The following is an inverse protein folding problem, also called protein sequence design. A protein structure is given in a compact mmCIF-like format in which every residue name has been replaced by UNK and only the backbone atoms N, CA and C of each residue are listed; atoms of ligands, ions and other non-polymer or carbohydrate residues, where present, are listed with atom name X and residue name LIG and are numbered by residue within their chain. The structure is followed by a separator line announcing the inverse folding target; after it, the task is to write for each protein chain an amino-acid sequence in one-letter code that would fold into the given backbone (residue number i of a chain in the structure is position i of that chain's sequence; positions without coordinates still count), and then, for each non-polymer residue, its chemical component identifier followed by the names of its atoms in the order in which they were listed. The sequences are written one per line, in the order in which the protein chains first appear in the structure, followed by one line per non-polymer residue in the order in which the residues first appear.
data_IF_866110869201
#
_entry.id   IF_866110869201
#
_cell.length_a   1.000
_cell.length_b   1.000
_cell.length_c   1.000
_cell.angle_alpha   90.00
_cell.angle_beta   90.00
_cell.angle_gamma   90.00
#
_symmetry.space_group_name_H-M   'P 1'
#
loop_
_entity.id
_entity.type
_entity.pdbx_description
1 polymer ?
#
# COMPACT_ATOMS: atom_id res chain seq x y z
N UNK A 1 -20.59 -8.70 46.17
CA UNK A 1 -19.59 -8.05 45.84
C UNK A 1 -18.47 -8.55 44.78
N UNK A 2 -18.99 -9.05 43.72
CA UNK A 2 -18.19 -9.36 42.50
C UNK A 2 -17.10 -8.32 41.65
N UNK A 3 -16.03 -8.23 42.07
CA UNK A 3 -14.98 -7.51 41.56
C UNK A 3 -14.81 -8.20 40.19
N UNK A 4 -15.10 -7.19 38.87
CA UNK A 4 -14.68 -7.52 37.90
C UNK A 4 -13.03 -8.04 37.84
N UNK A 5 -12.96 -9.07 37.74
CA UNK A 5 -11.42 -9.15 36.85
C UNK A 5 -11.70 -8.68 35.13
N UNK A 6 -11.30 -6.99 35.34
CA UNK A 6 -11.09 -6.66 33.87
C UNK A 6 -9.90 -7.75 33.63
N UNK A 7 -10.33 -8.63 32.31
CA UNK A 7 -9.95 -9.22 31.48
C UNK A 7 -8.86 -7.99 30.50
N UNK A 8 -7.73 -7.29 31.16
CA UNK A 8 -7.03 -7.05 30.16
C UNK A 8 -6.45 -8.54 29.26
N UNK A 9 -7.20 -8.67 28.45
CA UNK A 9 -6.75 -9.51 27.40
C UNK A 9 -5.43 -8.73 26.49
N UNK A 10 -4.44 -9.30 26.85
CA UNK A 10 -3.11 -8.59 26.16
C UNK A 10 -3.78 -8.43 24.64
N UNK A 11 -4.30 -7.65 24.18
CA UNK A 11 -5.25 -7.37 22.77
C UNK A 11 -3.76 -7.09 22.11
N UNK A 12 -3.17 -7.87 21.13
CA UNK A 12 -1.87 -7.48 20.60
C UNK A 12 -1.60 -6.24 19.84
N UNK A 13 -0.06 -5.95 19.99
CA UNK A 13 -0.20 -3.99 19.42
C UNK A 13 -0.29 -3.88 18.54
N UNK A 14 -1.65 -3.38 17.88
CA UNK A 14 -2.21 -3.42 16.57
C UNK A 14 -1.86 -1.77 15.72
N UNK A 15 -1.97 -0.94 16.77
CA UNK A 15 -1.76 0.48 16.80
C UNK A 15 -0.33 0.64 16.57
N UNK A 16 0.98 0.34 17.00
CA UNK A 16 2.01 -0.06 17.46
C UNK A 16 2.41 -0.85 15.87
N UNK A 17 1.77 -2.10 15.27
CA UNK A 17 2.25 -2.62 14.11
C UNK A 17 1.80 -1.80 12.96
N UNK A 18 0.42 -1.00 13.05
CA UNK A 18 0.06 -0.08 12.33
C UNK A 18 1.11 1.05 11.99
N UNK A 19 1.18 1.73 12.97
CA UNK A 19 2.83 2.62 12.97
C UNK A 19 3.41 2.59 12.15
N UNK A 20 4.53 0.87 12.63
CA UNK A 20 5.76 0.20 11.82
C UNK A 20 5.00 -0.06 10.04
N UNK A 21 3.60 -0.36 9.95
CA UNK A 21 3.82 -0.18 8.84
C UNK A 21 3.23 1.11 7.87
N UNK A 22 3.21 2.21 8.57
CA UNK A 22 3.35 3.31 8.10
C UNK A 22 4.35 4.32 7.94
N UNK A 23 5.26 3.88 8.70
CA UNK A 23 7.15 4.05 9.20
C UNK A 23 7.44 3.45 7.53
N UNK A 24 7.36 2.12 7.02
CA UNK A 24 7.82 1.49 5.97
C UNK A 24 7.17 2.05 4.45
N UNK A 25 5.94 2.10 4.66
CA UNK A 25 6.01 2.72 3.17
C UNK A 25 6.11 4.37 3.27
N UNK A 26 6.26 4.92 4.39
CA UNK A 26 6.62 6.19 4.18
C UNK A 26 7.40 6.42 4.12
N UNK A 27 8.45 5.51 4.07
CA UNK A 27 10.34 5.37 3.72
C UNK A 27 10.30 4.99 2.12
N UNK A 28 9.58 3.83 2.15
CA UNK A 28 9.75 3.41 0.80
C UNK A 28 9.26 4.39 -0.06
N UNK A 29 8.22 5.45 -0.25
CA UNK A 29 7.49 6.14 -0.91
C UNK A 29 8.68 7.22 -0.87
N UNK A 30 9.07 7.68 0.01
CA UNK A 30 9.91 8.90 -0.14
C UNK A 30 11.13 8.58 -1.05
N UNK A 31 11.90 7.48 -0.56
CA UNK A 31 12.70 6.95 -1.58
C UNK A 31 12.41 6.84 -2.91
N UNK A 32 11.41 6.51 -3.19
CA UNK A 32 11.05 6.28 -4.90
C UNK A 32 10.61 7.55 -5.40
N UNK A 33 10.41 8.64 -4.54
CA UNK A 33 10.26 9.70 -4.52
C UNK A 33 11.36 10.96 -5.12
N UNK A 34 12.87 10.52 -3.71
CA UNK A 34 13.55 10.67 -4.13
C UNK A 34 14.63 10.56 -5.33
N UNK A 35 14.17 9.40 -6.10
CA UNK A 35 15.33 8.66 -6.93
C UNK A 35 14.27 8.52 -8.40
N UNK A 36 13.55 9.55 -8.53
CA UNK A 36 12.05 9.55 -9.35
C UNK A 36 12.60 10.49 -10.61
N UNK A 37 13.55 11.67 -10.18
CA UNK A 37 14.23 12.57 -10.73
C UNK A 37 15.92 12.28 -10.99
N UNK A 38 16.40 11.30 -10.49
CA UNK A 38 17.60 11.08 -9.99
C UNK A 38 18.40 10.58 -11.36
N UNK A 39 19.62 11.35 -11.86
CA UNK A 39 20.29 10.99 -12.58
C UNK A 39 21.15 9.62 -13.34
N UNK A 40 20.32 9.13 -14.51
CA UNK A 40 21.50 7.39 -14.44
C UNK A 40 22.85 7.61 -13.92
N UNK A 41 23.29 6.51 -13.65
CA UNK A 41 24.86 6.25 -13.41
C UNK A 41 25.45 6.55 -14.53
N UNK A 42 26.46 7.13 -14.47
CA UNK A 42 27.87 7.26 -15.86
C UNK A 42 28.26 5.89 -15.31
N UNK A 43 28.38 4.42 -15.96
CA UNK A 43 28.92 3.76 -16.33
C UNK A 43 28.09 2.35 -16.80
N UNK A 44 28.69 0.90 -16.80
CA UNK A 44 28.33 -0.26 -17.16
C UNK A 44 26.40 -0.80 -16.29
N UNK A 45 26.44 -0.16 -15.49
CA UNK A 45 25.27 -0.53 -14.25
C UNK A 45 23.71 0.48 -14.75
N UNK A 46 23.09 0.15 -14.96
CA UNK A 46 21.24 0.79 -14.73
C UNK A 46 21.50 1.28 -13.76
N UNK A 47 21.94 0.54 -12.62
CA UNK A 47 21.41 1.53 -11.22
C UNK A 47 22.52 1.27 -10.07
N UNK A 48 22.68 2.09 -9.41
CA UNK A 48 23.66 2.20 -8.69
C UNK A 48 23.58 1.08 -7.27
N UNK A 49 24.47 0.38 -7.29
CA UNK A 49 24.46 -0.40 -5.90
C UNK A 49 23.77 -0.27 -4.22
N UNK A 50 23.69 1.04 -4.41
CA UNK A 50 23.13 1.73 -3.35
C UNK A 50 22.04 1.40 -3.23
N UNK A 51 21.54 1.85 -4.75
CA UNK A 51 19.87 2.17 -5.06
C UNK A 51 19.24 0.60 -5.22
N UNK A 52 20.25 -0.16 -6.06
CA UNK A 52 19.50 -1.76 -5.78
C UNK A 52 19.36 -2.27 -4.10
N UNK A 53 19.84 -2.17 -3.24
CA UNK A 53 20.15 -2.19 -1.33
C UNK A 53 18.39 -1.62 -1.14
N UNK A 54 18.23 -0.41 -1.29
CA UNK A 54 17.26 0.12 -1.42
C UNK A 54 15.87 -0.10 -1.90
N UNK A 55 15.89 -0.37 -2.85
CA UNK A 55 14.90 -1.05 -3.82
C UNK A 55 14.65 -2.40 -3.62
N UNK A 56 15.10 -2.75 -2.85
CA UNK A 56 15.00 -4.19 -2.36
C UNK A 56 14.63 -4.05 -1.04
N UNK A 57 15.09 -3.54 -0.10
CA UNK A 57 15.39 -3.78 1.27
C UNK A 57 13.63 -3.01 1.57
N UNK A 58 12.92 -1.67 1.19
CA UNK A 58 12.57 -1.15 1.63
C UNK A 58 11.00 -1.44 1.42
N UNK A 59 11.05 -1.96 0.48
CA UNK A 59 9.64 -3.32 -0.43
C UNK A 59 9.47 -4.30 0.95
N UNK A 60 10.70 -5.00 1.05
CA UNK A 60 11.45 -6.09 2.03
C UNK A 60 10.16 -5.91 3.43
N UNK A 61 10.85 -3.87 4.01
CA UNK A 61 10.41 -4.06 5.26
C UNK A 61 8.95 -3.85 4.89
N UNK A 62 8.28 -3.22 3.82
CA UNK A 62 7.00 -3.44 4.38
C UNK A 62 6.19 -4.39 4.22
N UNK A 63 6.68 -5.40 3.11
CA UNK A 63 6.33 -6.72 3.35
C UNK A 63 6.33 -7.58 4.33
N UNK A 64 7.34 -7.04 4.84
CA UNK A 64 7.36 -7.64 6.62
C UNK A 64 6.42 -6.77 7.29
N UNK A 65 6.00 -5.51 7.18
CA UNK A 65 5.10 -4.85 7.89
C UNK A 65 3.74 -5.02 7.77
N UNK A 66 3.32 -5.46 6.71
CA UNK A 66 2.36 -5.78 6.41
C UNK A 66 1.98 -7.56 6.59
N UNK A 67 2.91 -8.37 6.67
CA UNK A 67 2.79 -9.59 7.36
C UNK A 67 2.73 -9.99 8.82
N UNK A 68 3.73 -8.72 9.61
CA UNK A 68 3.15 -8.52 10.86
C UNK A 68 1.80 -7.84 11.27
N UNK A 69 1.84 -6.82 10.79
CA UNK A 69 0.31 -6.65 11.05
C UNK A 69 -1.10 -7.72 10.50
N UNK A 70 -0.75 -8.49 9.24
CA UNK A 70 -2.18 -9.36 9.23
C UNK A 70 -1.72 -10.43 10.32
N UNK A 71 -0.68 -10.81 11.04
CA UNK A 71 -0.36 -11.91 12.20
C UNK A 71 -0.61 -11.11 13.20
N UNK A 72 -0.94 -10.31 13.70
CA UNK A 72 -1.13 -9.62 15.07
C UNK A 72 -2.60 -9.08 14.42
N UNK A 73 -3.08 -9.06 13.91
CA UNK A 73 -4.85 -8.80 13.60
C UNK A 73 -5.29 -10.58 13.73
N UNK A 74 -4.67 -11.42 13.21
CA UNK A 74 -5.28 -12.85 13.18
C UNK A 74 -5.19 -13.39 14.67
N UNK A 75 -3.97 -13.13 15.62
CA UNK A 75 -3.75 -13.08 16.86
C UNK A 75 -4.96 -12.59 17.94
N UNK A 76 -5.68 -11.18 17.54
CA UNK A 76 -5.89 -10.54 17.84
C UNK A 76 -7.77 -10.86 18.09
N UNK A 77 -8.15 -10.99 16.95
CA UNK A 77 -9.52 -11.30 16.56
C UNK A 77 -9.71 -13.04 17.22
N UNK A 78 -8.84 -13.62 16.71
CA UNK A 78 -9.03 -15.34 17.10
C UNK A 78 -8.51 -15.92 18.58
N UNK A 79 -8.01 -14.90 19.20
CA UNK A 79 -7.12 -15.18 20.38
C UNK A 79 -5.81 -15.83 20.45
N UNK A 80 -6.07 -16.34 19.74
CA UNK A 80 -4.50 -17.60 18.94
C UNK A 80 -4.17 -17.34 17.92
N UNK A 81 -2.77 -17.93 17.83
CA UNK A 81 -1.82 -18.11 15.85
C UNK A 81 -2.44 -19.16 15.77
N UNK A 82 -3.50 -19.80 14.97
CA UNK A 82 -3.36 -20.99 14.44
C UNK A 82 -3.48 -21.07 12.79
N UNK A 83 -2.12 -22.14 12.75
CA UNK A 83 -1.74 -22.28 11.11
C UNK A 83 -2.97 -21.98 10.41
N UNK A 84 -4.11 -22.74 10.58
CA UNK A 84 -5.25 -22.49 9.36
C UNK A 84 -5.71 -20.66 9.12
N UNK A 85 -5.76 -20.00 10.68
CA UNK A 85 -6.07 -18.58 10.07
C UNK A 85 -4.82 -17.95 9.43
N UNK A 86 -3.61 -18.48 9.24
CA UNK A 86 -2.48 -17.73 8.83
C UNK A 86 -2.66 -18.15 7.33
N UNK A 87 -2.50 -20.03 7.09
CA UNK A 87 -2.21 -19.95 5.84
C UNK A 87 -3.18 -20.23 5.05
N UNK A 88 -4.41 -21.18 5.78
CA UNK A 88 -4.98 -21.94 4.92
C UNK A 88 -6.62 -20.99 4.73
N UNK A 89 -6.90 -19.84 5.57
CA UNK A 89 -8.03 -19.57 5.08
C UNK A 89 -8.48 -18.89 3.99
N UNK A 90 -9.37 -18.29 3.49
CA UNK A 90 -9.36 -17.43 1.94
C UNK A 90 -9.54 -16.16 2.20
N UNK A 91 -9.61 -15.60 3.64
CA UNK A 91 -8.42 -14.10 3.79
C UNK A 91 -7.11 -14.01 3.81
N UNK A 92 -6.45 -15.27 4.33
CA UNK A 92 -4.93 -15.61 4.17
C UNK A 92 -4.56 -15.58 3.14
N UNK A 93 -4.55 -16.49 2.27
CA UNK A 93 -4.56 -16.52 0.49
C UNK A 93 -4.92 -15.29 -0.26
N UNK A 94 -5.99 -14.50 0.40
CA UNK A 94 -6.22 -13.29 -0.96
C UNK A 94 -5.04 -12.45 -0.07
N UNK A 95 -4.43 -12.36 0.95
CA UNK A 95 -3.27 -11.53 1.48
C UNK A 95 -2.33 -12.06 1.05
N UNK A 96 -1.55 -13.72 1.31
CA UNK A 96 -0.63 -13.74 0.56
C UNK A 96 -0.31 -13.72 -0.83
N UNK A 97 -1.46 -13.61 -1.44
CA UNK A 97 -1.41 -13.75 -3.07
C UNK A 97 -1.51 -12.41 -3.31
N UNK A 98 -1.85 -11.60 -2.86
CA UNK A 98 -1.91 -9.88 -2.87
C UNK A 98 -0.13 -9.65 -2.67
N UNK A 99 -0.05 -9.77 -1.51
CA UNK A 99 1.45 -9.93 -1.03
C UNK A 99 2.12 -10.10 -2.21
N UNK A 100 2.54 -11.55 -2.68
CA UNK A 100 3.44 -11.78 -3.37
C UNK A 100 2.76 -11.24 -4.74
N UNK A 101 2.02 -10.39 -5.66
CA UNK A 101 1.47 -10.34 -6.82
C UNK A 101 1.85 -8.47 -6.54
N UNK A 102 1.91 -8.27 -5.55
CA UNK A 102 2.50 -6.32 -5.47
C UNK A 102 4.13 -6.48 -5.25
N UNK A 103 4.56 -7.51 -5.05
CA UNK A 103 6.34 -7.30 -4.81
C UNK A 103 6.59 -7.72 -6.17
N UNK A 104 6.09 -8.45 -6.79
CA UNK A 104 6.32 -8.92 -8.80
C UNK A 104 5.63 -7.79 -9.15
N UNK A 105 4.88 -7.09 -8.83
CA UNK A 105 4.19 -5.87 -9.64
C UNK A 105 5.86 -4.69 -9.23
N UNK A 106 6.35 -4.47 -8.25
CA UNK A 106 7.14 -3.57 -7.62
C UNK A 106 8.47 -4.04 -8.46
N UNK A 107 8.90 -5.00 -8.56
CA UNK A 107 10.20 -5.59 -9.43
C UNK A 107 9.75 -5.42 -11.00
N UNK A 108 8.95 -6.03 -11.66
CA UNK A 108 8.67 -5.60 -12.59
C UNK A 108 8.83 -3.82 -12.90
N UNK A 109 8.28 -3.51 -12.40
CA UNK A 109 8.05 -2.09 -12.49
C UNK A 109 9.63 -1.41 -12.51
N UNK A 110 10.55 -1.92 -11.40
CA UNK A 110 11.94 -1.10 -11.32
C UNK A 110 12.48 -1.67 -12.30
N UNK A 111 12.60 -2.60 -12.56
CA UNK A 111 13.65 -3.38 -13.97
C UNK A 111 13.07 -3.10 -15.42
N UNK A 112 11.78 -2.99 -15.19
CA UNK A 112 11.32 -1.88 -16.73
C UNK A 112 11.74 -0.65 -16.54
N UNK A 113 12.01 0.09 -15.79
CA UNK A 113 12.24 1.35 -15.44
C UNK A 113 13.55 1.63 -15.65
N UNK A 114 14.67 0.46 -15.15
CA UNK A 114 15.93 0.64 -15.23
C UNK A 114 16.23 0.40 -16.96
N UNK A 115 15.74 -0.61 -16.99
CA UNK A 115 15.94 -1.15 -18.63
C UNK A 115 15.86 0.07 -19.44
N UNK A 116 14.08 0.70 -19.20
CA UNK A 116 13.99 1.75 -20.24
C UNK A 116 14.88 3.13 -19.85
N UNK A 117 15.94 3.30 -18.90
CA UNK A 117 16.21 4.38 -19.08
C UNK A 117 18.12 4.01 -19.78
N UNK A 118 18.21 2.87 -19.17
CA UNK A 118 19.73 2.21 -19.85
C UNK A 118 19.27 1.59 -21.62
N UNK A 119 18.30 1.96 -22.18
CA UNK A 119 18.43 1.72 -23.75
C UNK A 119 19.21 3.12 -24.55
N UNK A 120 20.26 2.49 -26.03
CA UNK A 120 20.53 3.03 -26.42
C UNK A 120 19.50 3.38 -27.38
N UNK A 121 19.35 5.16 -28.19
CA UNK A 121 18.25 5.53 -28.48
C UNK A 121 18.26 4.64 -30.05
N UNK A 122 18.76 3.89 -30.74
CA UNK A 122 18.31 2.76 -31.59
C UNK A 122 16.92 2.19 -31.51
N UNK A 123 17.09 1.40 -29.95
CA UNK A 123 16.07 0.78 -29.19
C UNK A 123 15.06 1.25 -29.05
N UNK A 124 15.11 2.90 -29.11
CA UNK A 124 14.13 3.49 -28.26
C UNK A 124 12.83 3.45 -29.28
N UNK A 125 12.94 3.15 -30.34
CA UNK A 125 11.42 3.34 -31.45
C UNK A 125 10.77 1.50 -31.68
N UNK A 126 11.52 0.79 -31.06
CA UNK A 126 11.51 -0.95 -31.55
C UNK A 126 10.57 -1.47 -31.13
N UNK A 127 9.67 -2.65 -31.09
CA UNK A 127 8.81 -2.83 -30.28
C UNK A 127 9.30 -3.87 -28.87
N UNK A 128 10.67 -3.50 -29.11
CA UNK A 128 11.25 -4.27 -27.27
C UNK A 128 11.17 -3.26 -26.60
N UNK A 129 11.60 -1.33 -26.69
CA UNK A 129 10.92 -0.51 -26.00
C UNK A 129 9.74 -0.48 -25.70
N UNK A 130 8.36 -0.48 -26.58
CA UNK A 130 7.05 -0.72 -26.29
C UNK A 130 6.45 -1.88 -25.46
N UNK A 131 7.72 -2.93 -25.19
CA UNK A 131 7.17 -4.14 -24.43
C UNK A 131 7.91 -3.83 -23.07
N UNK A 132 9.54 -3.40 -22.95
CA UNK A 132 9.69 -2.58 -21.34
C UNK A 132 8.83 -1.58 -20.89
N UNK A 133 8.60 -1.06 -21.52
CA UNK A 133 7.46 0.63 -21.33
C UNK A 133 5.87 -0.27 -20.52
N UNK A 134 5.55 -1.48 -21.64
CA UNK A 134 4.39 -1.59 -21.26
C UNK A 134 5.25 -3.23 -19.73
N UNK A 135 5.91 -3.11 -19.68
CA UNK A 135 6.38 -3.86 -18.59
C UNK A 135 6.35 -2.89 -17.20
N UNK A 136 6.87 -1.47 -17.55
CA UNK A 136 7.44 -0.42 -16.55
C UNK A 136 6.00 0.42 -16.31
N UNK A 137 4.47 0.33 -17.10
CA UNK A 137 4.03 1.55 -17.16
C UNK A 137 2.75 0.58 -16.86
N UNK A 138 2.42 0.01 -17.50
CA UNK A 138 1.19 -1.25 -17.44
C UNK A 138 1.37 -2.08 -16.36
N UNK A 139 1.69 -3.04 -16.78
CA UNK A 139 1.66 -4.12 -15.96
C UNK A 139 2.58 -4.00 -14.50
N UNK A 140 3.73 -3.51 -14.15
CA UNK A 140 4.18 -3.05 -13.16
C UNK A 140 3.25 -2.51 -12.07
N UNK A 141 2.55 -1.64 -12.43
CA UNK A 141 1.43 -0.62 -11.43
C UNK A 141 0.50 -1.60 -11.36
N UNK A 142 -0.21 -2.47 -12.63
CA UNK A 142 -1.39 -3.05 -12.19
C UNK A 142 -1.26 -3.98 -11.19
N UNK A 143 -0.05 -4.72 -11.23
CA UNK A 143 0.00 -5.54 -10.64
C UNK A 143 0.39 -4.82 -9.06
N UNK A 144 1.29 -4.73 -8.79
CA UNK A 144 1.25 -3.60 -7.32
C UNK A 144 -0.03 -3.23 -6.98
N UNK A 145 -0.96 -2.09 -7.78
CA UNK A 145 -2.29 -1.70 -6.83
C UNK A 145 -2.89 -3.08 -6.99
N UNK A 146 -2.74 -4.70 -7.59
CA UNK A 146 -3.45 -5.42 -7.53
C UNK A 146 -3.68 -5.64 -5.72
N UNK A 147 -2.27 -6.11 -5.82
CA UNK A 147 -1.56 -6.32 -4.29
C UNK A 147 -1.92 -5.67 -3.33
N UNK A 148 -1.39 -4.10 -3.61
CA UNK A 148 -1.76 -3.85 -2.38
C UNK A 148 -3.29 -3.73 -2.15
N UNK A 149 -4.22 -3.60 -2.74
CA UNK A 149 -5.15 -3.44 -2.73
C UNK A 149 -6.40 -4.66 -2.03
N UNK A 150 -5.69 -5.93 -1.99
CA UNK A 150 -5.75 -6.86 -1.99
C UNK A 150 -5.17 -7.38 -0.35
N UNK A 151 -3.97 -6.80 0.03
CA UNK A 151 -3.29 -6.99 1.07
C UNK A 151 -4.86 -5.81 2.09
N UNK A 152 -4.50 -4.75 1.62
CA UNK A 152 -5.15 -3.82 2.31
C UNK A 152 -6.77 -4.23 2.78
N UNK A 153 -7.53 -5.07 1.88
CA UNK A 153 -8.57 -5.06 1.62
C UNK A 153 -9.18 -5.99 2.55
N UNK A 154 -7.93 -7.35 3.03
CA UNK A 154 -7.81 -8.48 4.15
C UNK A 154 -7.62 -7.33 5.06
N UNK A 155 -6.51 -6.58 5.92
CA UNK A 155 -6.01 -6.05 6.77
C UNK A 155 -7.72 -5.48 7.44
N UNK A 156 -8.40 -4.19 6.25
CA UNK A 156 -9.35 -4.18 6.93
C UNK A 156 -10.92 -4.53 7.24
N UNK A 157 -11.00 -5.68 6.59
CA UNK A 157 -11.80 -6.91 6.63
C UNK A 157 -11.67 -7.69 7.99
N UNK A 158 -10.55 -7.91 8.56
CA UNK A 158 -9.97 -8.55 9.73
C UNK A 158 -10.05 -8.20 10.57
N UNK A 159 -9.38 -6.56 10.53
CA UNK A 159 -8.32 -5.59 11.42
C UNK A 159 -9.33 -4.96 12.43
N UNK A 160 -10.54 -4.26 11.45
CA UNK A 160 -10.96 -3.22 11.89
C UNK A 160 -12.23 -4.15 13.26
N UNK A 161 -11.81 -3.10 14.72
CA UNK A 161 -12.19 -2.95 15.16
C UNK A 161 -11.42 -4.26 16.31
N UNK A 162 -10.39 -4.95 15.61
CA UNK A 162 -9.41 -5.67 16.47
C UNK A 162 -8.78 -4.86 17.55
N UNK A 163 -8.09 -3.24 17.42
CA UNK A 163 -7.23 -2.31 18.52
C UNK A 163 -8.35 -1.84 19.07
N UNK A 164 -7.05 -1.47 20.17
CA UNK A 164 -7.27 -0.75 20.87
C UNK A 164 -7.79 1.17 20.82
N UNK A 165 -8.88 1.81 20.89
CA UNK A 165 -8.88 3.37 20.36
C UNK A 165 -7.67 3.79 20.53
N UNK A 166 -7.64 4.26 19.28
CA UNK A 166 -6.60 5.56 19.69
C UNK A 166 -7.66 6.87 20.31
N UNK A 167 -6.85 7.67 20.68
CA UNK A 167 -7.11 9.28 21.27
C UNK A 167 -6.16 9.93 21.48
N UNK A 168 -6.92 11.01 21.61
CA UNK A 168 -5.58 12.31 21.32
C UNK A 168 -5.18 13.15 19.85
N UNK A 169 -3.60 13.56 20.48
CA UNK A 169 -2.57 13.64 19.19
C UNK A 169 -2.47 12.63 18.15
N UNK A 170 -2.51 11.08 18.35
CA UNK A 170 -2.40 9.92 17.66
C UNK A 170 -3.07 9.90 16.62
N UNK A 171 -4.32 10.27 16.64
CA UNK A 171 -5.24 10.37 16.06
C UNK A 171 -4.97 11.08 14.78
N UNK A 172 -4.43 12.20 15.01
CA UNK A 172 -4.10 12.96 13.71
C UNK A 172 -2.60 12.34 13.28
N UNK A 173 -2.02 12.25 13.67
CA UNK A 173 -1.01 10.83 13.14
C UNK A 173 -1.24 10.26 12.10
N UNK A 174 -2.22 9.21 12.47
CA UNK A 174 -2.39 8.02 11.93
C UNK A 174 -3.36 8.22 10.46
N UNK A 175 -4.49 9.80 10.40
CA UNK A 175 -5.16 10.35 9.81
C UNK A 175 -3.98 11.06 8.28
N UNK A 176 -3.13 11.47 9.36
CA UNK A 176 -1.84 12.04 8.00
C UNK A 176 -0.86 11.36 7.42
N UNK A 177 -0.74 9.85 8.15
CA UNK A 177 0.27 9.39 7.71
C UNK A 177 -0.63 8.43 6.57
N UNK A 178 -2.05 8.08 6.99
CA UNK A 178 -3.17 8.00 5.77
C UNK A 178 -3.12 8.35 4.92
N UNK A 179 -3.10 9.59 4.48
CA UNK A 179 -2.92 10.33 3.41
C UNK A 179 -1.50 10.57 2.66
N UNK A 180 -0.07 10.89 3.89
CA UNK A 180 1.04 10.35 3.54
C UNK A 180 1.44 9.10 2.79
N UNK A 181 0.18 7.72 2.74
CA UNK A 181 0.66 6.68 2.22
C UNK A 181 -0.30 6.22 1.58
N UNK A 182 -1.44 5.35 2.19
CA UNK A 182 -2.54 5.33 1.20
C UNK A 182 -3.16 6.46 0.15
N UNK A 183 -3.03 7.52 0.58
CA UNK A 183 -3.57 8.85 -0.46
C UNK A 183 -2.81 8.81 -1.24
N UNK A 184 -1.36 9.16 -1.42
CA UNK A 184 0.07 9.05 -2.14
C UNK A 184 -0.02 7.84 -3.53
N UNK A 185 -0.42 6.75 -2.49
CA UNK A 185 0.12 5.52 -3.72
C UNK A 185 -0.46 5.67 -4.23
N UNK A 186 -2.01 6.12 -3.80
CA UNK A 186 -3.51 5.49 -4.51
C UNK A 186 -3.33 6.37 -5.72
N UNK A 187 -3.01 7.86 -5.81
CA UNK A 187 -3.12 8.88 -6.49
C UNK A 187 -2.05 8.47 -7.31
N UNK A 188 -0.99 8.24 -7.06
CA UNK A 188 0.31 7.67 -7.81
C UNK A 188 0.36 6.28 -8.87
N UNK A 189 -0.38 5.74 -8.24
CA UNK A 189 -1.64 4.24 -9.24
C UNK A 189 -2.13 4.74 -10.32
N UNK A 190 -3.01 5.69 -9.98
CA UNK A 190 -3.69 6.21 -10.89
C UNK A 190 -3.24 7.10 -11.68
N UNK A 191 -2.33 7.97 -11.68
CA UNK A 191 -1.61 9.04 -12.87
C UNK A 191 -0.53 8.48 -13.30
N UNK A 192 0.87 7.91 -12.36
CA UNK A 192 1.47 7.10 -13.51
C UNK A 192 1.76 5.72 -13.90
N UNK A 193 0.73 5.31 -13.47
CA UNK A 193 0.55 3.66 -13.72
C UNK A 193 -0.76 3.80 -14.50
N UNK A 194 -1.39 5.11 -15.40
CA UNK A 194 -2.25 5.58 -16.38
C UNK A 194 -3.86 4.47 -15.68
N UNK A 195 -3.79 4.20 -14.22
CA UNK A 195 -4.86 3.52 -13.88
C UNK A 195 -5.81 4.06 -12.95
N UNK A 196 -6.16 4.91 -13.56
CA UNK A 196 -7.67 6.16 -12.81
C UNK A 196 -8.57 5.38 -12.55
N UNK A 197 -9.21 4.80 -13.35
CA UNK A 197 -10.38 3.65 -12.76
C UNK A 197 -9.95 3.13 -12.11
N UNK A 198 -9.37 2.16 -11.77
CA UNK A 198 -8.40 1.37 -10.84
C UNK A 198 -8.87 1.60 -9.83
N UNK A 199 -8.05 2.87 -9.38
CA UNK A 199 -7.50 3.39 -8.61
C UNK A 199 -8.69 4.25 -7.55
N UNK A 200 -9.58 4.60 -8.63
CA UNK A 200 -11.14 5.33 -8.05
C UNK A 200 -11.93 4.21 -7.24
N UNK A 201 -12.00 3.09 -8.41
CA UNK A 201 -12.72 1.79 -8.06
C UNK A 201 -12.24 1.11 -6.75
N UNK A 202 -10.94 0.84 -6.60
CA UNK A 202 -10.31 0.29 -5.44
C UNK A 202 -10.03 0.95 -4.34
N UNK A 203 -10.29 2.77 -4.27
CA UNK A 203 -10.86 3.56 -3.24
C UNK A 203 -11.65 3.39 -2.51
N UNK A 204 -13.09 3.66 -3.58
CA UNK A 204 -14.32 3.20 -3.59
C UNK A 204 -14.44 1.97 -2.45
N UNK A 205 -14.24 1.18 -2.69
CA UNK A 205 -14.19 0.02 -2.19
C UNK A 205 -13.79 -0.32 -0.98
N UNK A 206 -12.52 0.20 -0.95
CA UNK A 206 -11.98 0.31 0.50
C UNK A 206 -12.52 0.83 1.22
N UNK A 207 -13.06 2.57 1.27
CA UNK A 207 -14.11 3.02 1.89
C UNK A 207 -15.25 2.35 1.98
N UNK A 208 -16.14 1.68 1.08
CA UNK A 208 -17.36 0.95 1.37
C UNK A 208 -17.38 0.38 1.87
N UNK A 209 -16.03 -0.96 2.12
CA UNK A 209 -16.33 -1.31 3.30
C UNK A 209 -15.73 -1.42 4.40
N UNK A 210 -15.25 -0.60 4.67
CA UNK A 210 -14.80 0.65 6.04
C UNK A 210 -15.93 1.03 6.33
N UNK A 211 -17.04 0.97 5.81
CA UNK A 211 -18.17 2.01 6.03
C UNK A 211 -19.21 1.14 6.54
N UNK A 212 -19.04 -0.51 6.10
CA UNK A 212 -20.16 -1.17 5.91
C UNK A 212 -19.56 -2.23 7.49
N UNK A 213 -18.48 -1.93 7.82
CA UNK A 213 -17.79 -2.65 9.19
C UNK A 213 -17.85 -1.68 10.40
N UNK A 214 -17.64 -0.59 10.07
CA UNK A 214 -17.50 0.45 11.42
C UNK A 214 -18.50 1.68 11.11
N UNK A 215 -18.89 2.15 11.96
CA UNK A 215 -19.36 3.54 12.22
C UNK A 215 -18.84 4.70 11.42
N UNK A 216 -19.09 5.77 10.57
CA UNK A 216 -18.26 6.60 9.98
C UNK A 216 -17.67 7.43 11.40
N UNK A 217 -18.22 7.45 12.91
CA UNK A 217 -17.43 8.39 13.78
C UNK A 217 -16.23 7.24 14.38
N UNK A 218 -16.58 6.33 14.27
CA UNK A 218 -15.33 5.11 14.46
C UNK A 218 -14.24 4.88 14.10
N UNK A 219 -14.05 5.28 12.95
CA UNK A 219 -13.40 4.95 11.36
C UNK A 219 -12.22 5.81 12.06
N UNK A 220 -12.12 7.17 12.90
CA UNK A 220 -10.75 7.59 13.06
C UNK A 220 -10.30 7.38 14.37
N UNK A 221 -10.89 6.94 15.64
CA UNK A 221 -10.66 6.12 16.58
C UNK A 221 -10.06 4.67 16.58
N UNK A 222 -10.43 3.85 15.37
CA UNK A 222 -9.34 2.50 14.77
C UNK A 222 -8.17 2.67 14.35
N UNK A 223 -7.05 1.87 14.94
CA UNK A 223 -5.67 2.51 14.16
C UNK A 223 -6.11 1.94 12.53
N UNK A 224 -6.63 0.58 12.17
CA UNK A 224 -6.29 0.74 11.07
C UNK A 224 -7.34 1.11 9.83
N UNK A 225 -9.10 1.40 10.39
CA UNK A 225 -9.62 2.78 9.93
C UNK A 225 -9.11 3.93 9.60
N UNK A 226 -8.06 4.28 10.84
CA UNK A 226 -7.95 6.22 10.61
C UNK A 226 -6.74 5.83 10.10
N UNK A 227 -5.80 4.66 9.81
CA UNK A 227 -4.55 4.32 8.99
C UNK A 227 -5.01 4.47 7.41
N UNK A 228 -5.52 3.75 7.35
CA UNK A 228 -6.40 3.50 5.79
C UNK A 228 -6.96 4.56 4.79
N UNK A 229 -8.03 4.59 5.71
CA UNK A 229 -9.85 4.97 5.04
C UNK A 229 -9.40 6.78 4.65
N UNK A 230 -8.88 7.26 5.27
CA UNK A 230 -9.01 8.85 5.00
C UNK A 230 -7.91 9.04 3.56
N UNK A 231 -6.76 8.75 3.71
CA UNK A 231 -6.03 8.46 2.59
C UNK A 231 -6.72 8.00 1.42
N UNK A 232 -7.42 7.09 1.23
CA UNK A 232 -7.87 5.65 0.42
C UNK A 232 -8.69 7.09 -0.31
N UNK A 233 -9.81 7.42 0.50
CA UNK A 233 -10.94 8.01 0.09
C UNK A 233 -10.65 9.55 -0.32
N UNK A 234 -9.94 10.20 0.13
CA UNK A 234 -9.11 11.26 -0.22
C UNK A 234 -8.54 11.18 -1.70
N UNK A 235 -8.03 10.49 -1.72
CA UNK A 235 -7.47 10.12 -2.82
C UNK A 235 -8.38 9.43 -4.15
N UNK A 236 -9.37 8.98 -3.59
CA UNK A 236 -10.33 8.73 -4.90
C UNK A 236 -11.34 9.73 -5.27
N UNK A 237 -11.38 10.72 -4.48
CA UNK A 237 -12.19 11.92 -4.66
C UNK A 237 -11.71 12.90 -5.41
N UNK A 238 -10.19 12.96 -5.15
CA UNK A 238 -9.27 13.88 -5.99
C UNK A 238 -9.41 13.32 -7.29
N UNK A 239 -9.09 12.35 -7.76
CA UNK A 239 -9.26 11.76 -8.65
C UNK A 239 -10.39 11.45 -9.79
N UNK A 240 -11.47 11.33 -8.90
CA UNK A 240 -13.22 11.56 -9.34
C UNK A 240 -13.06 13.00 -10.15
N UNK A 241 -12.67 13.75 -9.33
CA UNK A 241 -12.49 15.39 -9.29
C UNK A 241 -11.86 15.69 -10.58
N UNK A 242 -10.18 15.24 -10.67
CA UNK A 242 -9.72 15.53 -11.52
C UNK A 242 -9.79 14.63 -12.67
N UNK A 243 -10.56 13.54 -13.19
CA UNK A 243 -11.22 12.95 -14.42
C UNK A 243 -12.15 13.51 -14.99
N UNK A 244 -13.11 14.27 -14.13
CA UNK A 244 -14.19 14.70 -14.25
C UNK A 244 -14.18 16.19 -15.04
N UNK A 245 -13.36 17.35 -13.83
CA UNK A 245 -13.40 18.37 -14.07
C UNK A 245 -11.86 18.81 -14.92
N UNK A 246 -10.85 18.40 -14.79
CA UNK A 246 -10.05 18.95 -15.41
C UNK A 246 -9.89 18.44 -16.87
N UNK A 247 -10.87 17.13 -17.03
CA UNK A 247 -10.46 16.49 -18.30
C UNK A 247 -8.48 15.96 -18.64
N UNK A 248 -8.59 15.21 -19.18
CA UNK A 248 -7.24 13.75 -19.63
C UNK A 248 -6.97 13.41 -18.36
N UNK A 249 -5.48 12.65 -18.64
CA UNK A 249 -4.64 11.89 -18.05
C UNK A 249 -4.10 13.44 -16.89
N UNK A 250 -3.50 13.26 -15.60
CA UNK A 250 -2.61 13.88 -15.02
C UNK A 250 -1.09 13.35 -15.31
N UNK A 251 -0.52 14.68 -15.89
CA UNK A 251 1.09 14.65 -16.21
C UNK A 251 1.81 14.73 -15.05
N UNK A 252 2.12 14.17 -14.07
CA UNK A 252 3.07 14.51 -12.70
C UNK A 252 4.11 15.58 -13.55
N UNK A 253 5.42 16.45 -13.24
CA UNK A 253 6.43 16.75 -13.99
C UNK A 253 7.56 16.14 -13.66
#
# INVERSE_FOLDING_TARGET
MIASVSQVRATAPVARSVFWLMISLMAWELFQGLRAGAAIPEGSWALAPIDLVFLTLLPALSAFAFTRLFLVIGQTVRGTLNVYSTISSPFAWLFWIGLGIGMVGHGLHVAGHALRRAMPEMFAQGEFATKIAFLDTSAGYLLMGIGFFLATLVILLIGQGSGQRITGPERLLFVLGSLATYGLVTIYLGIEGRQIVFAIVASAVISAVSLWTLRPSEITHDPIGAFIVPGTFLAGVTLIIWAIIVGGQPVWP
#
